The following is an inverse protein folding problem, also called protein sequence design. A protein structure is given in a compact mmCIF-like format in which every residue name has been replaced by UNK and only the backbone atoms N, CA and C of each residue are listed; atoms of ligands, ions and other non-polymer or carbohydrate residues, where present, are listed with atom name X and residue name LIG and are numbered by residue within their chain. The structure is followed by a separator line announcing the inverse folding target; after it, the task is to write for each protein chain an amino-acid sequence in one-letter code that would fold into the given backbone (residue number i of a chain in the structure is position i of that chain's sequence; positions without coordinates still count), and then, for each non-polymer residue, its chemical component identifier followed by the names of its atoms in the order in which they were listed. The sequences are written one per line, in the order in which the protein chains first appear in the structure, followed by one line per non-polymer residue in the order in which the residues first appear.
data_IF_596833070002
#
_entry.id   IF_596833070002
#
_cell.length_a   1.000
_cell.length_b   1.000
_cell.length_c   1.000
_cell.angle_alpha   90.00
_cell.angle_beta   90.00
_cell.angle_gamma   90.00
#
_symmetry.space_group_name_H-M   'P 1'
#
loop_
_entity.id
_entity.type
_entity.pdbx_description
1 polymer ?
#
# COMPACT_ATOMS: atom_id res chain seq x y z
N UNK A 1 -23.32 18.38 3.52
CA UNK A 1 -23.08 17.38 4.07
C UNK A 1 -24.35 15.92 4.05
N UNK A 2 -24.30 16.02 2.35
CA UNK A 2 -25.34 14.79 2.37
C UNK A 2 -24.93 13.35 2.25
N UNK A 3 -23.24 13.83 2.54
CA UNK A 3 -22.44 12.00 3.24
C UNK A 3 -22.65 11.79 3.68
N UNK A 4 -22.97 12.78 4.89
CA UNK A 4 -22.78 12.01 6.35
C UNK A 4 -24.42 11.45 6.49
N UNK A 5 -25.36 12.69 5.88
CA UNK A 5 -26.64 11.98 6.22
C UNK A 5 -27.05 10.08 5.41
N UNK A 6 -26.34 10.27 4.04
CA UNK A 6 -26.11 9.01 3.62
C UNK A 6 -25.77 7.76 4.55
N UNK A 7 -24.29 8.52 5.14
CA UNK A 7 -23.91 7.43 6.00
C UNK A 7 -24.90 7.43 7.38
N UNK A 8 -25.60 7.80 7.51
CA UNK A 8 -26.46 7.31 8.81
C UNK A 8 -27.46 6.84 8.61
N UNK A 9 -28.01 6.86 7.42
CA UNK A 9 -29.05 6.04 6.44
C UNK A 9 -28.45 4.79 6.01
N UNK A 10 -27.80 4.13 6.19
CA UNK A 10 -26.33 3.51 5.61
C UNK A 10 -26.43 2.30 7.22
N UNK A 11 -26.40 3.22 8.25
CA UNK A 11 -26.06 2.64 9.66
C UNK A 11 -27.27 1.88 9.79
N UNK A 12 -28.58 1.92 9.43
CA UNK A 12 -30.05 1.38 9.45
C UNK A 12 -29.85 -0.09 9.51
N UNK A 13 -28.98 -0.59 8.66
CA UNK A 13 -28.52 -1.93 7.64
C UNK A 13 -27.57 -2.34 8.05
N UNK A 14 -28.10 -3.42 9.40
CA UNK A 14 -27.38 -3.93 10.05
C UNK A 14 -26.21 -4.69 9.38
N UNK A 15 -26.38 -4.81 7.98
CA UNK A 15 -25.91 -5.87 7.43
C UNK A 15 -24.72 -5.01 6.42
N UNK A 16 -24.89 -4.21 6.12
CA UNK A 16 -24.13 -3.44 5.71
C UNK A 16 -23.08 -2.75 6.45
N UNK A 17 -23.60 -2.31 7.29
CA UNK A 17 -22.67 -1.89 8.41
C UNK A 17 -21.41 -2.68 8.17
N UNK A 18 -21.91 -3.86 9.46
CA UNK A 18 -20.76 -4.72 9.33
C UNK A 18 -19.73 -4.92 7.97
N UNK A 19 -20.48 -4.96 6.87
CA UNK A 19 -19.15 -5.46 5.74
C UNK A 19 -18.66 -3.79 6.07
N UNK A 20 -19.34 -2.34 5.99
CA UNK A 20 -18.22 -1.13 5.99
C UNK A 20 -17.55 -1.07 6.87
N UNK A 21 -18.05 -1.58 8.65
CA UNK A 21 -16.56 -1.63 9.14
C UNK A 21 -15.54 -2.09 8.76
N UNK A 22 -15.45 -3.46 8.36
CA UNK A 22 -14.49 -4.58 7.84
C UNK A 22 -13.79 -3.69 6.99
N UNK A 23 -13.95 -2.94 6.22
CA UNK A 23 -13.58 -1.86 4.87
C UNK A 23 -12.78 -0.81 5.14
N UNK A 24 -13.65 0.08 6.37
CA UNK A 24 -12.76 1.14 7.41
C UNK A 24 -11.40 0.22 8.08
N UNK A 25 -11.85 -0.76 8.87
CA UNK A 25 -10.40 -1.31 9.42
C UNK A 25 -9.37 -1.66 8.50
N UNK A 26 -9.59 -2.48 7.19
CA UNK A 26 -8.39 -2.48 6.14
C UNK A 26 -7.65 -1.05 5.63
N UNK A 27 -9.03 0.00 5.80
CA UNK A 27 -8.56 1.75 5.43
C UNK A 27 -7.78 2.75 6.57
N UNK A 28 -7.58 1.90 7.30
CA UNK A 28 -7.66 3.17 9.09
C UNK A 28 -6.47 3.83 9.16
N UNK A 29 -5.69 4.00 7.92
CA UNK A 29 -4.37 4.67 8.13
C UNK A 29 -4.85 6.17 8.08
N UNK A 30 -3.92 7.11 8.58
CA UNK A 30 -4.11 8.19 8.91
C UNK A 30 -3.96 9.52 7.81
N UNK A 31 -4.04 9.90 7.11
CA UNK A 31 -3.93 10.81 6.09
C UNK A 31 -3.21 11.84 6.26
N UNK A 32 -2.00 12.15 5.54
CA UNK A 32 -1.13 12.52 5.51
C UNK A 32 -1.27 13.80 4.53
N UNK A 33 -0.58 14.95 5.02
CA UNK A 33 -0.61 16.13 4.02
C UNK A 33 -1.82 17.15 4.21
N UNK A 34 -1.91 17.88 3.62
CA UNK A 34 -3.07 19.18 3.77
C UNK A 34 -3.49 19.79 2.14
N UNK A 35 -4.35 20.37 2.05
CA UNK A 35 -4.91 20.40 1.01
C UNK A 35 -5.07 19.57 0.17
N UNK A 36 -4.79 20.32 -1.28
CA UNK A 36 -5.03 18.98 -2.07
C UNK A 36 -3.64 17.98 -2.38
N UNK A 37 -2.79 17.96 -1.24
CA UNK A 37 -1.72 17.21 -1.19
C UNK A 37 -2.60 16.22 0.02
N UNK A 38 -3.04 14.90 -0.21
CA UNK A 38 -3.25 14.31 0.70
C UNK A 38 -3.03 12.86 0.64
N UNK A 39 -2.80 11.86 1.37
CA UNK A 39 -2.24 11.06 1.28
C UNK A 39 -2.58 9.74 2.34
N UNK A 40 -2.79 8.73 1.71
CA UNK A 40 -2.97 7.93 2.65
C UNK A 40 -1.54 6.80 2.35
N UNK A 41 -1.31 6.12 3.50
CA UNK A 41 -0.38 4.96 3.30
C UNK A 41 -1.02 3.51 3.32
N UNK A 42 -0.81 3.23 2.01
CA UNK A 42 -0.79 1.79 1.62
C UNK A 42 0.06 0.63 2.27
N UNK A 43 -0.37 0.27 3.50
CA UNK A 43 0.66 -0.87 4.30
C UNK A 43 0.66 -1.99 3.28
N UNK A 44 -0.46 -2.74 2.91
CA UNK A 44 -0.59 -3.77 1.85
C UNK A 44 -0.41 -3.70 0.22
N UNK A 45 0.55 -2.77 0.24
CA UNK A 45 0.80 -2.31 -1.34
C UNK A 45 1.79 -3.67 -2.01
N UNK A 46 2.94 -3.82 -1.08
CA UNK A 46 3.99 -4.59 -1.34
C UNK A 46 3.38 -5.99 -1.29
N UNK A 47 3.24 -6.89 -1.81
CA UNK A 47 2.65 -8.00 -2.25
C UNK A 47 4.45 -9.33 -2.18
N UNK A 48 4.78 -8.69 -1.70
CA UNK A 48 6.28 -9.73 -1.68
C UNK A 48 6.38 -10.28 -0.74
N UNK A 49 6.64 -11.22 -0.77
CA UNK A 49 6.73 -12.68 0.82
C UNK A 49 8.01 -11.96 1.65
N UNK A 50 7.48 -11.58 2.84
CA UNK A 50 8.94 -11.21 3.62
C UNK A 50 9.70 -12.56 4.12
N UNK A 51 9.07 -13.73 3.86
CA UNK A 51 10.17 -14.96 4.09
C UNK A 51 11.52 -15.11 3.03
N UNK A 52 10.58 -14.66 1.61
CA UNK A 52 11.68 -15.20 0.48
C UNK A 52 12.10 -13.75 0.21
N UNK A 53 11.92 -12.62 0.37
CA UNK A 53 12.39 -11.85 -0.47
C UNK A 53 12.39 -10.29 0.60
N UNK A 54 12.94 -10.68 1.74
CA UNK A 54 13.02 -10.03 2.96
C UNK A 54 13.42 -8.39 2.06
N UNK A 55 12.69 -7.41 3.35
CA UNK A 55 13.35 -6.22 2.76
C UNK A 55 14.51 -5.53 4.00
N UNK A 56 14.83 -4.75 3.78
CA UNK A 56 16.30 -4.15 5.35
C UNK A 56 16.58 -2.49 5.15
N UNK A 57 16.14 -1.61 5.46
CA UNK A 57 16.83 -0.29 5.33
C UNK A 57 16.92 0.23 3.68
N UNK A 58 15.57 0.09 3.50
CA UNK A 58 15.17 1.07 2.35
C UNK A 58 15.59 2.19 1.70
N UNK A 59 16.46 2.48 1.12
CA UNK A 59 17.32 3.74 0.46
C UNK A 59 16.16 4.52 -0.61
N UNK A 60 16.24 4.04 -1.72
CA UNK A 60 15.54 4.50 -2.51
C UNK A 60 14.61 3.78 -3.44
N UNK A 61 13.79 4.57 -4.12
CA UNK A 61 12.58 4.05 -4.60
C UNK A 61 12.39 5.17 -5.68
N UNK A 62 12.34 4.36 -7.19
CA UNK A 62 12.65 5.49 -8.62
C UNK A 62 11.52 4.31 -9.51
N UNK A 63 10.57 4.78 -10.74
CA UNK A 63 9.92 4.73 -11.46
C UNK A 63 10.67 4.37 -12.65
N UNK A 64 10.77 3.20 -13.34
CA UNK A 64 11.75 3.50 -14.46
C UNK A 64 10.28 3.84 -15.39
N UNK A 65 10.47 3.67 -17.16
CA UNK A 65 10.17 4.45 -18.08
C UNK A 65 9.16 3.15 -18.37
N UNK A 66 9.42 2.06 -18.04
CA UNK A 66 8.05 1.12 -18.19
C UNK A 66 6.54 1.15 -16.94
N UNK A 67 6.78 1.99 -16.20
CA UNK A 67 6.06 2.22 -15.06
C UNK A 67 6.13 1.30 -13.83
N UNK A 68 7.60 0.26 -14.02
CA UNK A 68 7.66 -0.45 -12.95
C UNK A 68 8.73 0.40 -11.58
N UNK A 69 8.07 -0.35 -10.37
CA UNK A 69 8.94 0.58 -9.11
C UNK A 69 10.35 -0.16 -8.65
N UNK A 70 11.13 0.19 -8.86
CA UNK A 70 12.57 -0.08 -8.53
C UNK A 70 12.65 0.06 -6.72
N UNK A 71 12.87 -0.60 -6.13
CA UNK A 71 13.07 -0.20 -4.46
C UNK A 71 14.66 -1.11 -4.14
N UNK A 72 15.27 0.26 -3.71
CA UNK A 72 16.72 0.21 -3.54
C UNK A 72 16.63 -0.19 -1.76
N UNK A 73 17.24 -1.70 -1.36
CA UNK A 73 17.49 -2.04 0.33
C UNK A 73 19.14 -2.34 0.22
N UNK A 74 19.23 -2.09 1.61
CA UNK A 74 20.87 -2.75 2.19
C UNK A 74 20.82 -4.48 2.26
N UNK A 75 19.32 -5.21 2.05
CA UNK A 75 19.05 -6.64 2.41
C UNK A 75 20.35 -7.64 1.06
N UNK A 76 20.83 -8.43 1.65
CA UNK A 76 22.25 -9.05 1.13
C UNK A 76 21.28 -10.07 -0.06
N UNK A 77 20.59 -10.45 0.43
CA UNK A 77 19.61 -11.67 -0.56
C UNK A 77 18.76 -11.42 -1.67
N UNK A 78 18.66 -9.47 -1.70
CA UNK A 78 18.21 -9.30 -2.96
C UNK A 78 18.18 -7.33 -2.70
N UNK A 79 18.96 -7.13 -2.69
CA UNK A 79 19.76 -5.41 -3.10
C UNK A 79 18.49 -4.47 -3.52
N UNK A 80 18.17 -5.15 -4.59
CA UNK A 80 16.81 -4.36 -5.42
C UNK A 80 15.60 -5.17 -6.17
N UNK A 81 14.55 -4.93 -5.50
CA UNK A 81 13.30 -5.37 -5.82
C UNK A 81 12.57 -4.81 -7.08
N UNK A 82 11.56 -5.10 -8.02
CA UNK A 82 11.23 -4.57 -8.87
C UNK A 82 9.79 -5.17 -8.94
N UNK A 83 8.84 -3.94 -8.59
CA UNK A 83 7.45 -4.37 -8.67
C UNK A 83 7.00 -4.00 -9.86
N UNK A 84 5.83 -3.93 -9.99
CA UNK A 84 4.31 -3.31 -10.88
C UNK A 84 3.67 -2.48 -10.66
N UNK A 85 2.79 -1.37 -10.47
CA UNK A 85 2.07 -0.85 -10.08
C UNK A 85 1.25 -1.32 -8.99
N UNK A 86 1.15 -2.36 -9.13
CA UNK A 86 -0.35 -3.13 -8.45
C UNK A 86 0.67 -3.21 -6.71
N UNK A 87 2.19 -3.39 -6.87
CA UNK A 87 2.73 -3.92 -6.13
C UNK A 87 3.00 -5.91 -5.85
N UNK A 88 3.21 -5.84 -7.00
CA UNK A 88 3.20 -7.40 -7.31
C UNK A 88 4.90 -7.57 -7.61
N UNK A 89 5.68 -8.53 -7.14
CA UNK A 89 7.19 -8.29 -7.09
C UNK A 89 7.41 -9.35 -8.07
N UNK A 90 8.24 -8.18 -9.33
CA UNK A 90 8.26 -8.77 -10.45
C UNK A 90 9.47 -9.81 -10.83
N UNK A 91 10.29 -9.47 -9.71
CA UNK A 91 12.24 -9.86 -10.07
C UNK A 91 12.59 -9.13 -9.02
N UNK A 92 13.71 -9.70 -8.74
CA UNK A 92 14.86 -9.09 -7.62
C UNK A 92 16.17 -9.60 -8.60
N UNK A 93 17.32 -8.13 -7.80
CA UNK A 93 18.81 -8.82 -8.40
C UNK A 93 19.58 -8.27 -7.14
N UNK A 94 20.78 -7.91 -7.15
CA UNK A 94 21.47 -7.74 -6.74
C UNK A 94 21.93 -8.57 -4.93
N UNK A 95 21.97 -9.57 -5.08
CA UNK A 95 22.04 -10.35 -4.48
C UNK A 95 23.56 -11.24 -3.81
N UNK A 96 24.24 -11.70 -2.72
CA UNK A 96 25.47 -12.25 -2.66
C UNK A 96 25.51 -13.78 -2.99
#
# INVERSE_FOLDING_TARGET
MERRKFIKQSAVFTGSFFIAKDMLAKNDSPIYGHGNMRYRMDKAWSKADPMKNPVNDCHEMVQDSKGRILLLTNETKNNVLIYNKSGKLLSTWGHD
#
